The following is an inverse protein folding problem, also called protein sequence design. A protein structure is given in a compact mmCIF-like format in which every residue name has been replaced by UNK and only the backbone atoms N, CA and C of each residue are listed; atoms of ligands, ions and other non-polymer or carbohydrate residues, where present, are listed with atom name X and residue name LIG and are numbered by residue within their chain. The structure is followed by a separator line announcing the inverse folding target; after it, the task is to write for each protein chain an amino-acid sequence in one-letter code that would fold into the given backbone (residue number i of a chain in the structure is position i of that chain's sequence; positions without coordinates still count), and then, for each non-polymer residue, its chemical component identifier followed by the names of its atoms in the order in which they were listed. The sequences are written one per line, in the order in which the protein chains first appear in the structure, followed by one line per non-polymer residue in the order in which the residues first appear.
data_IF_166570309270
#
_entry.id   IF_166570309270
#
_cell.length_a   1.000
_cell.length_b   1.000
_cell.length_c   1.000
_cell.angle_alpha   90.00
_cell.angle_beta   90.00
_cell.angle_gamma   90.00
#
_symmetry.space_group_name_H-M   'P 1'
#
loop_
_entity.id
_entity.type
_entity.pdbx_description
1 polymer ?
#
# COMPACT_ATOMS: atom_id res chain seq x y z
N UNK A 1 -31.73 25.20 49.52
CA UNK A 1 -32.30 23.96 48.21
C UNK A 1 -31.33 22.66 49.28
N UNK A 2 -32.60 22.25 49.42
CA UNK A 2 -32.34 20.86 50.24
C UNK A 2 -31.79 19.65 49.26
N UNK A 3 -30.97 19.36 49.54
CA UNK A 3 -30.19 18.15 48.79
C UNK A 3 -30.77 16.87 49.51
N UNK A 4 -31.58 16.02 49.02
CA UNK A 4 -32.40 15.05 49.53
C UNK A 4 -31.54 13.44 50.13
N UNK A 5 -31.35 13.22 50.76
CA UNK A 5 -30.47 12.02 51.08
C UNK A 5 -31.22 10.80 50.45
N UNK A 6 -30.58 10.26 49.44
CA UNK A 6 -31.04 8.91 48.87
C UNK A 6 -30.76 7.98 49.83
N UNK A 7 -31.93 7.19 50.30
CA UNK A 7 -32.05 5.79 51.38
C UNK A 7 -30.53 4.41 50.94
N UNK A 8 -30.35 4.19 51.88
CA UNK A 8 -29.63 3.51 51.73
C UNK A 8 -29.43 1.74 50.58
N UNK A 9 -30.95 1.33 50.11
CA UNK A 9 -31.16 0.77 49.26
C UNK A 9 -31.05 1.06 48.05
N UNK A 10 -30.79 2.38 48.05
CA UNK A 10 -30.27 3.05 46.53
C UNK A 10 -29.08 3.15 46.22
N UNK A 11 -28.45 3.12 47.07
CA UNK A 11 -26.70 2.78 47.34
C UNK A 11 -26.13 2.00 47.10
N UNK A 12 -26.91 0.54 47.20
CA UNK A 12 -26.24 -0.89 47.38
C UNK A 12 -26.92 -0.64 45.57
N UNK A 13 -27.28 -1.03 45.26
CA UNK A 13 -28.29 -0.79 43.48
C UNK A 13 -27.10 0.06 42.65
N UNK A 14 -26.96 0.80 42.65
CA UNK A 14 -26.19 1.76 42.18
C UNK A 14 -24.44 0.91 42.16
N UNK A 15 -24.00 0.86 43.44
CA UNK A 15 -22.79 0.48 43.42
C UNK A 15 -22.84 -1.12 42.90
N UNK A 16 -23.61 -1.87 42.83
CA UNK A 16 -23.80 -3.02 42.38
C UNK A 16 -23.96 -3.09 40.54
N UNK A 17 -24.63 -1.93 39.95
CA UNK A 17 -24.73 -1.92 38.13
C UNK A 17 -22.95 -1.43 38.13
N UNK A 18 -22.34 -0.67 38.77
CA UNK A 18 -21.11 -0.05 38.33
C UNK A 18 -20.17 -1.03 37.99
N UNK A 19 -20.15 -1.85 39.50
CA UNK A 19 -19.27 -3.37 39.57
C UNK A 19 -19.11 -4.35 38.85
N UNK A 20 -20.45 -4.50 37.91
CA UNK A 20 -21.17 -5.14 36.67
C UNK A 20 -20.95 -4.66 35.26
N UNK A 21 -20.74 -3.13 35.34
CA UNK A 21 -20.55 -2.25 33.93
C UNK A 21 -18.72 -2.53 33.97
N UNK A 22 -17.76 -2.74 35.23
CA UNK A 22 -16.88 -2.39 35.19
C UNK A 22 -15.93 -4.00 34.72
N UNK A 23 -16.92 -4.88 35.88
CA UNK A 23 -16.73 -6.01 35.32
C UNK A 23 -16.52 -6.74 33.89
N UNK A 24 -17.79 -6.05 33.17
CA UNK A 24 -17.66 -6.02 31.65
C UNK A 24 -16.13 -5.77 30.87
N UNK A 25 -15.95 -4.06 31.56
CA UNK A 25 -14.79 -3.77 30.72
C UNK A 25 -13.67 -4.75 30.79
N UNK A 26 -13.25 -5.28 31.90
CA UNK A 26 -12.30 -6.00 31.90
C UNK A 26 -12.11 -7.77 31.79
N UNK A 27 -13.28 -8.14 30.57
CA UNK A 27 -13.05 -8.72 30.03
C UNK A 27 -12.43 -8.79 28.93
N UNK A 28 -11.18 -9.60 28.62
CA UNK A 28 -10.23 -9.37 27.57
C UNK A 28 -10.81 -9.78 26.61
N UNK A 29 -10.59 -8.79 25.27
CA UNK A 29 -11.10 -9.51 24.25
C UNK A 29 -10.64 -10.60 23.85
N UNK A 30 -11.44 -11.74 23.37
CA UNK A 30 -11.02 -12.78 22.78
C UNK A 30 -9.73 -12.67 22.19
N UNK A 31 -8.49 -13.06 21.96
CA UNK A 31 -6.92 -13.21 21.07
C UNK A 31 -8.42 -13.08 19.57
N UNK A 32 -8.46 -12.26 18.66
CA UNK A 32 -9.09 -12.47 17.43
C UNK A 32 -8.15 -13.56 16.65
N UNK A 33 -8.72 -14.57 16.18
CA UNK A 33 -8.31 -15.65 15.81
C UNK A 33 -7.98 -14.99 14.87
N UNK A 34 -6.43 -15.19 14.50
CA UNK A 34 -5.75 -14.49 13.02
C UNK A 34 -6.53 -14.86 12.20
N UNK A 35 -6.89 -13.61 10.87
CA UNK A 35 -7.37 -13.87 9.69
C UNK A 35 -6.39 -15.06 8.78
N UNK A 36 -7.08 -16.10 8.40
CA UNK A 36 -6.03 -17.49 7.53
C UNK A 36 -6.25 -15.76 6.63
N UNK A 37 -4.69 -16.13 5.55
CA UNK A 37 -4.26 -15.64 4.50
C UNK A 37 -5.05 -16.20 3.52
N UNK A 38 -5.49 -15.48 2.41
CA UNK A 38 -6.67 -16.15 1.15
C UNK A 38 -5.11 -16.22 -0.24
N UNK A 39 -4.96 -17.05 -0.91
CA UNK A 39 -4.43 -16.59 -2.22
C UNK A 39 -5.47 -17.50 -3.33
N UNK A 40 -4.58 -16.06 -4.16
CA UNK A 40 -5.42 -15.41 -5.42
C UNK A 40 -4.60 -16.96 -6.57
N UNK A 41 -5.84 -17.32 -7.64
CA UNK A 41 -5.36 -17.76 -8.58
C UNK A 41 -3.68 -17.64 -8.76
N UNK A 42 -3.08 -18.24 -9.28
CA UNK A 42 -1.44 -17.90 -9.43
C UNK A 42 -1.41 -17.40 -10.98
N UNK A 43 -1.05 -16.18 -11.32
CA UNK A 43 -0.42 -15.72 -12.00
C UNK A 43 0.29 -16.16 -13.01
N UNK A 44 1.51 -16.98 -12.86
CA UNK A 44 2.30 -17.80 -13.35
C UNK A 44 2.50 -18.98 -12.74
N UNK A 45 1.11 -20.29 -12.63
CA UNK A 45 1.37 -21.35 -11.97
C UNK A 45 1.99 -22.44 -11.90
N UNK A 46 2.78 -23.17 -11.01
CA UNK A 46 3.75 -23.81 -10.91
C UNK A 46 3.45 -24.79 -12.10
N UNK A 47 4.78 -25.71 -12.83
CA UNK A 47 4.47 -26.56 -13.57
C UNK A 47 5.79 -26.53 -14.59
N UNK A 48 5.84 -27.48 -15.55
CA UNK A 48 6.86 -27.50 -16.70
C UNK A 48 6.73 -26.57 -17.79
N UNK A 49 5.63 -25.71 -17.75
CA UNK A 49 5.69 -24.52 -18.60
C UNK A 49 5.70 -22.82 -17.86
N UNK A 50 6.47 -22.95 -16.61
CA UNK A 50 6.39 -22.55 -15.10
C UNK A 50 6.98 -21.31 -16.29
N UNK A 51 8.70 -21.04 -16.57
CA UNK A 51 9.47 -20.26 -17.04
C UNK A 51 8.46 -19.60 -18.60
N UNK A 52 8.23 -20.28 -19.51
CA UNK A 52 7.41 -19.57 -20.43
C UNK A 52 6.35 -18.81 -19.68
N UNK A 53 6.01 -19.01 -19.04
CA UNK A 53 4.44 -18.26 -18.25
C UNK A 53 5.54 -17.14 -17.90
N UNK A 54 6.39 -17.32 -17.00
CA UNK A 54 6.75 -16.08 -16.07
C UNK A 54 7.61 -14.97 -17.04
N UNK A 55 8.17 -15.61 -18.49
CA UNK A 55 8.43 -14.91 -19.47
C UNK A 55 7.60 -14.49 -20.51
N UNK A 56 6.18 -14.20 -20.52
CA UNK A 56 5.35 -14.11 -21.30
C UNK A 56 4.47 -13.03 -19.66
N UNK A 57 4.63 -12.88 -19.39
CA UNK A 57 4.18 -12.13 -17.72
C UNK A 57 4.93 -10.92 -17.84
N UNK A 58 6.54 -11.44 -17.82
CA UNK A 58 7.29 -10.03 -17.93
C UNK A 58 7.45 -9.27 -19.33
N UNK A 59 7.10 -10.18 -20.42
CA UNK A 59 7.10 -9.33 -21.75
C UNK A 59 6.04 -8.84 -22.37
N UNK A 60 5.02 -8.85 -21.49
CA UNK A 60 3.55 -8.25 -21.18
C UNK A 60 3.90 -6.30 -21.29
N UNK A 61 4.90 -6.12 -20.10
CA UNK A 61 5.17 -4.85 -19.93
C UNK A 61 5.87 -4.40 -20.72
N UNK A 62 5.73 -3.64 -21.84
CA UNK A 62 6.66 -3.36 -22.81
C UNK A 62 7.04 -1.62 -22.47
N UNK A 63 7.92 -1.00 -23.11
CA UNK A 63 7.97 0.36 -23.09
C UNK A 63 6.30 1.04 -23.50
N UNK A 64 5.82 0.50 -24.20
CA UNK A 64 4.57 1.16 -24.61
C UNK A 64 3.78 0.85 -23.55
N UNK A 65 3.42 0.07 -22.82
CA UNK A 65 2.71 -0.42 -21.86
C UNK A 65 2.92 0.69 -20.85
N UNK A 66 3.88 0.88 -20.52
CA UNK A 66 4.57 1.23 -19.09
C UNK A 66 4.25 2.55 -19.21
N UNK A 67 4.80 2.88 -20.34
CA UNK A 67 4.54 4.42 -20.73
C UNK A 67 3.06 4.80 -20.16
N UNK A 68 1.79 4.27 -20.71
CA UNK A 68 0.54 4.33 -21.12
C UNK A 68 0.04 3.80 -19.42
N UNK A 69 0.92 3.70 -18.86
CA UNK A 69 0.14 3.12 -17.49
C UNK A 69 1.39 3.90 -16.01
N UNK A 70 0.34 4.12 -15.10
CA UNK A 70 0.59 4.69 -13.83
C UNK A 70 1.14 6.37 -14.16
N UNK A 71 1.94 6.80 -15.18
CA UNK A 71 2.00 8.06 -15.39
C UNK A 71 1.28 9.24 -15.22
N UNK A 72 1.90 10.61 -15.51
CA UNK A 72 0.51 11.53 -14.87
C UNK A 72 0.21 11.69 -16.40
N UNK A 73 -1.28 11.95 -16.77
CA UNK A 73 -1.70 11.71 -18.15
C UNK A 73 -1.67 13.37 -18.24
N UNK A 74 -1.57 14.10 -17.70
CA UNK A 74 -0.86 15.74 -18.18
C UNK A 74 0.40 16.21 -18.65
N UNK A 75 1.50 14.75 -19.08
CA UNK A 75 2.83 14.83 -18.88
C UNK A 75 3.27 16.26 -18.56
N UNK A 76 2.94 15.89 -16.74
CA UNK A 76 3.78 17.19 -16.30
C UNK A 76 4.78 16.48 -15.71
N UNK A 77 5.87 17.47 -15.16
CA UNK A 77 6.78 16.96 -14.24
C UNK A 77 6.68 16.86 -12.71
N UNK A 78 6.94 16.35 -12.02
CA UNK A 78 6.68 16.48 -10.62
C UNK A 78 7.26 17.88 -10.10
N UNK A 79 6.30 18.56 -9.37
CA UNK A 79 6.59 19.92 -9.11
C UNK A 79 6.41 20.35 -7.69
N UNK A 80 7.52 21.20 -6.48
CA UNK A 80 6.51 21.12 -5.48
C UNK A 80 5.60 22.55 -5.25
N UNK A 81 4.84 22.16 -4.04
CA UNK A 81 4.16 23.25 -3.86
C UNK A 81 4.93 24.66 -4.00
N UNK A 82 3.76 26.11 -3.43
CA UNK A 82 4.71 27.30 -3.26
C UNK A 82 5.41 27.32 -2.08
N UNK A 83 6.64 27.70 -2.06
CA UNK A 83 7.41 27.38 -0.68
C UNK A 83 8.70 26.29 -0.67
N UNK A 84 8.21 25.21 -1.80
CA UNK A 84 9.35 24.11 -2.25
C UNK A 84 8.71 22.74 -1.82
N UNK A 85 9.11 21.71 -1.94
CA UNK A 85 9.04 20.42 -1.22
C UNK A 85 8.91 20.67 0.24
N UNK A 86 7.90 19.55 0.72
CA UNK A 86 8.03 19.40 2.29
C UNK A 86 8.14 17.78 2.88
N UNK A 87 7.98 17.76 4.46
CA UNK A 87 7.57 16.48 4.40
C UNK A 87 6.28 15.89 4.79
N UNK A 88 5.20 16.84 4.04
CA UNK A 88 3.57 16.11 3.45
C UNK A 88 3.68 15.30 1.63
N UNK A 89 4.88 15.64 1.45
CA UNK A 89 6.07 14.61 -0.13
C UNK A 89 6.63 15.59 -0.70
N UNK A 90 7.57 14.52 -0.78
CA UNK A 90 8.95 15.69 -1.31
C UNK A 90 9.61 14.07 -2.21
N UNK A 91 10.44 14.31 -3.81
CA UNK A 91 11.36 13.68 -4.04
C UNK A 91 12.49 13.11 -3.23
N UNK A 92 12.25 11.52 -3.29
CA UNK A 92 14.10 10.70 -2.86
C UNK A 92 14.77 10.73 -3.66
N UNK A 93 15.94 10.85 -2.79
CA UNK A 93 17.10 10.84 -3.90
C UNK A 93 17.42 9.70 -4.85
N UNK A 94 17.18 9.92 -6.18
CA UNK A 94 17.69 8.49 -6.96
C UNK A 94 19.27 7.66 -6.10
N UNK A 95 19.57 6.37 -6.01
CA UNK A 95 20.47 5.67 -5.52
C UNK A 95 20.83 5.98 -3.86
N UNK A 96 19.94 6.93 -2.94
CA UNK A 96 19.93 7.24 -2.09
C UNK A 96 19.50 5.58 -0.84
N UNK A 97 20.60 5.20 -0.27
CA UNK A 97 20.52 4.01 0.26
C UNK A 97 19.53 2.68 0.29
N UNK A 98 19.47 1.82 1.03
CA UNK A 98 18.22 0.23 0.63
C UNK A 98 17.10 0.93 0.10
N UNK A 99 16.30 2.00 0.77
CA UNK A 99 15.11 2.50 0.03
C UNK A 99 14.84 2.66 -1.70
N UNK A 100 15.76 2.96 -2.05
CA UNK A 100 16.34 3.59 -3.62
C UNK A 100 16.52 1.91 -4.72
N UNK A 101 16.67 1.11 -3.47
CA UNK A 101 16.76 -0.42 -4.16
C UNK A 101 15.42 -1.08 -4.46
N UNK A 102 14.68 -0.84 -2.98
CA UNK A 102 13.90 -1.90 -2.29
C UNK A 102 11.83 -1.42 -2.51
N UNK A 103 12.17 -0.51 -2.52
CA UNK A 103 10.81 0.04 -3.06
C UNK A 103 10.88 0.46 -5.04
N UNK A 104 9.81 -0.34 -5.49
CA UNK A 104 9.72 -0.11 -6.64
C UNK A 104 8.25 0.16 -6.90
N UNK A 105 7.74 0.02 -8.45
CA UNK A 105 6.43 0.34 -8.90
C UNK A 105 5.89 -1.02 -9.37
N UNK A 106 4.57 -1.39 -9.45
CA UNK A 106 3.87 -2.21 -9.88
C UNK A 106 3.27 -1.77 -10.98
N UNK A 107 3.30 -2.49 -12.34
CA UNK A 107 2.43 -2.21 -13.60
C UNK A 107 1.53 -3.18 -13.53
N UNK A 108 -0.09 -2.83 -14.07
CA UNK A 108 -0.85 -4.50 -13.25
C UNK A 108 -2.08 -4.01 -14.56
N UNK A 109 -2.54 -5.05 -14.87
CA UNK A 109 -4.06 -5.23 -15.88
C UNK A 109 -4.72 -5.74 -15.02
N UNK A 110 -6.03 -5.54 -15.04
CA UNK A 110 -7.14 -5.47 -14.34
C UNK A 110 -8.62 -6.38 -15.09
N UNK A 111 -8.87 -7.73 -15.02
CA UNK A 111 -10.25 -7.80 -15.55
C UNK A 111 -11.76 -7.21 -14.69
N UNK A 112 -12.09 -6.22 -15.27
CA UNK A 112 -13.63 -6.70 -14.03
C UNK A 112 -14.36 -8.04 -14.17
N UNK A 113 -14.80 -8.50 -13.52
CA UNK A 113 -15.25 -9.96 -13.60
C UNK A 113 -17.09 -9.68 -13.89
N UNK A 114 -17.88 -8.36 -13.68
CA UNK A 114 -19.36 -8.32 -14.13
C UNK A 114 -19.26 -7.94 -15.53
N UNK A 115 -18.46 -7.21 -16.11
CA UNK A 115 -18.62 -7.14 -17.75
C UNK A 115 -17.64 -7.04 -18.85
N UNK A 116 -16.30 -7.85 -17.71
CA UNK A 116 -15.17 -8.34 -18.58
C UNK A 116 -14.17 -7.41 -19.45
N UNK A 117 -14.63 -6.02 -19.06
CA UNK A 117 -13.74 -4.85 -19.17
C UNK A 117 -11.71 -4.91 -18.80
N UNK A 118 -11.23 -4.67 -19.54
CA UNK A 118 -9.81 -4.83 -19.19
C UNK A 118 -9.11 -3.37 -19.01
N UNK A 119 -8.80 -3.14 -17.82
CA UNK A 119 -8.21 -1.83 -17.23
C UNK A 119 -6.92 -1.94 -16.92
N UNK A 120 -5.89 -0.62 -17.03
CA UNK A 120 -4.53 -1.14 -16.74
C UNK A 120 -4.40 0.14 -14.88
N UNK A 121 -3.35 -0.07 -14.62
CA UNK A 121 -3.18 0.28 -13.07
C UNK A 121 -1.54 0.63 -12.93
N UNK A 122 -1.38 1.09 -11.45
CA UNK A 122 -0.08 1.50 -10.98
C UNK A 122 -0.33 0.97 -9.47
N UNK A 123 0.65 0.73 -9.11
CA UNK A 123 0.78 0.56 -7.59
C UNK A 123 2.02 0.84 -7.27
N UNK A 124 2.65 0.80 -6.41
CA UNK A 124 3.88 0.55 -5.06
C UNK A 124 4.15 -0.38 -4.13
N UNK A 125 5.56 -0.88 -4.43
CA UNK A 125 5.19 -1.74 -3.09
C UNK A 125 6.73 -1.60 -2.74
N UNK A 126 7.06 -2.71 -2.39
CA UNK A 126 8.82 -2.81 -1.46
C UNK A 126 9.14 -4.33 -1.23
N UNK A 127 10.35 -4.58 -1.52
CA UNK A 127 11.01 -5.88 -0.80
C UNK A 127 11.84 -6.10 0.35
N UNK A 128 10.92 -7.06 1.09
CA UNK A 128 11.40 -7.38 2.45
C UNK A 128 11.62 -8.45 2.75
N UNK A 129 12.34 -8.73 3.49
CA UNK A 129 13.32 -9.88 4.23
C UNK A 129 12.29 -11.20 4.10
N UNK A 130 12.58 -12.06 3.98
CA UNK A 130 11.78 -13.52 3.88
C UNK A 130 12.83 -14.76 3.36
N UNK A 131 12.04 -15.86 4.27
CA UNK A 131 12.76 -17.13 4.06
C UNK A 131 13.20 -17.21 2.61
N UNK A 132 11.92 -17.15 1.58
CA UNK A 132 12.44 -17.43 -0.14
C UNK A 132 13.28 -16.36 -0.56
N UNK A 133 13.11 -15.09 0.30
CA UNK A 133 13.82 -13.75 -0.41
C UNK A 133 13.11 -13.14 -1.79
N UNK A 134 11.93 -13.31 -1.62
CA UNK A 134 11.13 -13.24 -2.91
C UNK A 134 9.73 -12.65 -2.68
N UNK A 135 9.77 -12.21 -1.51
CA UNK A 135 8.67 -11.57 -0.78
C UNK A 135 8.51 -10.17 -0.86
N UNK A 136 7.78 -9.73 -2.26
CA UNK A 136 7.23 -8.05 -2.41
C UNK A 136 5.73 -7.83 -1.05
N UNK A 137 5.73 -6.65 -0.59
CA UNK A 137 4.84 -6.01 -0.19
C UNK A 137 4.13 -5.31 -0.70
N UNK A 138 2.76 -5.49 -0.70
CA UNK A 138 1.96 -3.85 -1.15
C UNK A 138 0.12 -3.74 -0.67
N UNK A 139 -0.31 -3.64 -1.69
CA UNK A 139 -1.98 -2.92 -0.77
C UNK A 139 -2.78 -4.19 -1.83
N UNK A 140 -3.75 -4.74 -1.31
CA UNK A 140 -4.56 -5.66 -1.21
C UNK A 140 -5.60 -5.43 -2.32
N UNK A 141 -5.63 -4.20 -2.60
CA UNK A 141 -6.57 -3.44 -3.29
C UNK A 141 -5.98 -3.18 -4.65
N UNK A 142 -4.69 -3.18 -4.44
CA UNK A 142 -3.94 -3.27 -5.85
C UNK A 142 -3.99 -4.84 -6.64
N UNK A 143 -4.76 -5.95 -6.44
CA UNK A 143 -4.91 -7.37 -6.51
C UNK A 143 -6.15 -7.83 -6.48
N UNK A 144 -6.97 -7.40 -6.15
CA UNK A 144 -8.49 -7.56 -5.98
C UNK A 144 -9.38 -6.54 -5.53
N UNK A 145 -9.93 -5.67 -5.85
CA UNK A 145 -11.28 -5.15 -5.61
C UNK A 145 -12.42 -5.39 -5.76
N UNK A 146 -13.45 -5.72 -4.62
CA UNK A 146 -14.81 -6.18 -4.81
C UNK A 146 -15.88 -5.19 -3.79
N UNK A 147 -15.93 -3.90 -4.82
CA UNK A 147 -17.25 -3.34 -4.03
C UNK A 147 -18.49 -3.35 -4.51
N UNK A 148 -19.97 -2.92 -3.72
CA UNK A 148 -20.73 -3.26 -4.28
C UNK A 148 -21.10 -1.99 -5.87
N UNK A 149 -21.75 -2.51 -6.88
CA UNK A 149 -21.66 -1.60 -8.14
C UNK A 149 -22.06 -0.42 -7.95
N UNK A 150 -22.60 0.27 -6.82
CA UNK A 150 -22.97 1.64 -6.35
C UNK A 150 -21.73 2.45 -6.38
N UNK A 151 -20.73 2.29 -5.67
CA UNK A 151 -19.51 2.33 -5.38
C UNK A 151 -18.48 2.86 -6.43
N UNK A 152 -18.76 1.96 -7.88
CA UNK A 152 -18.08 2.59 -9.01
C UNK A 152 -16.66 1.62 -9.29
N UNK A 153 -16.04 0.70 -8.43
CA UNK A 153 -15.49 0.19 -8.74
C UNK A 153 -15.41 -1.44 -9.42
N UNK A 154 -16.99 -2.20 -9.05
CA UNK A 154 -17.29 -3.10 -9.32
C UNK A 154 -15.87 -4.45 -8.99
N UNK A 155 -16.56 -5.38 -9.75
CA UNK A 155 -15.46 -6.65 -8.66
C UNK A 155 -14.31 -6.80 -9.81
N UNK A 156 -13.46 -6.41 -9.97
CA UNK A 156 -11.83 -6.44 -10.31
C UNK A 156 -10.54 -7.46 -9.86
N UNK A 157 -10.15 -8.34 -10.53
CA UNK A 157 -9.11 -9.07 -10.00
C UNK A 157 -8.28 -8.49 -10.80
N UNK A 158 -6.78 -8.77 -10.74
CA UNK A 158 -5.62 -8.73 -11.80
C UNK A 158 -5.63 -9.79 -12.33
N UNK A 159 -4.57 -9.60 -13.58
CA UNK A 159 -4.56 -10.79 -14.76
C UNK A 159 -3.59 -10.65 -14.85
N UNK A 160 -2.49 -9.76 -14.82
CA UNK A 160 -0.72 -9.54 -15.36
C UNK A 160 -0.07 -8.29 -14.60
N UNK A 161 0.85 -8.93 -13.88
CA UNK A 161 1.55 -7.99 -12.73
C UNK A 161 3.18 -8.15 -12.80
N UNK A 162 3.60 -7.27 -12.83
CA UNK A 162 5.32 -7.16 -13.06
C UNK A 162 5.15 -6.14 -11.84
N UNK A 163 6.43 -6.45 -11.13
CA UNK A 163 6.97 -5.07 -10.26
C UNK A 163 8.41 -4.54 -10.63
N UNK A 164 8.88 -3.53 -10.91
CA UNK A 164 9.76 -3.08 -11.09
C UNK A 164 10.72 -2.14 -9.73
N UNK A 165 11.51 -3.06 -9.18
CA UNK A 165 12.29 -2.78 -8.29
C UNK A 165 13.42 -1.21 -8.28
N UNK A 166 13.30 -0.01 -7.54
CA UNK A 166 14.40 1.06 -7.85
C UNK A 166 13.42 1.77 -9.07
N UNK A 167 12.68 1.53 -9.67
CA UNK A 167 11.76 2.04 -11.11
C UNK A 167 12.78 3.30 -11.38
N UNK A 168 12.69 3.91 -12.87
CA UNK A 168 13.84 5.28 -12.84
C UNK A 168 12.64 5.50 -13.94
N UNK A 169 11.19 6.29 -13.37
CA UNK A 169 10.40 6.77 -14.93
C UNK A 169 11.23 7.59 -15.54
N UNK A 170 12.18 8.69 -14.86
CA UNK A 170 12.88 9.92 -16.04
C UNK A 170 13.42 9.26 -17.19
N UNK A 171 14.22 8.01 -16.84
CA UNK A 171 14.31 7.16 -18.28
C UNK A 171 13.21 7.07 -18.97
N UNK A 172 11.87 6.61 -18.76
CA UNK A 172 10.78 6.42 -19.17
C UNK A 172 10.25 7.18 -20.79
N UNK A 173 9.86 6.92 -21.49
CA UNK A 173 9.51 8.43 -22.62
C UNK A 173 8.23 8.40 -22.52
N UNK A 174 7.56 9.62 -22.36
CA UNK A 174 6.04 9.56 -22.11
C UNK A 174 5.17 9.24 -23.18
N UNK A 175 5.64 9.17 -23.96
CA UNK A 175 4.85 8.44 -25.41
C UNK A 175 5.82 7.83 -26.52
N UNK A 176 5.46 6.42 -26.54
CA UNK A 176 6.23 5.83 -27.34
C UNK A 176 5.86 4.65 -27.94
N UNK A 177 5.58 4.18 -28.78
CA UNK A 177 4.73 2.67 -29.61
C UNK A 177 6.01 1.51 -29.41
N UNK A 178 7.24 1.79 -28.54
CA UNK A 178 8.34 0.60 -28.46
C UNK A 178 7.88 -0.56 -28.07
N UNK A 179 7.43 -1.96 -28.29
CA UNK A 179 7.70 -2.92 -27.90
C UNK A 179 8.41 -3.60 -26.89
N UNK A 180 9.54 -2.85 -27.23
CA UNK A 180 11.20 -3.36 -26.28
C UNK A 180 10.41 -3.20 -24.58
N UNK A 181 11.34 -4.52 -24.47
CA UNK A 181 11.37 -4.35 -22.91
C UNK A 181 12.29 -3.40 -22.38
N UNK A 182 12.21 -2.81 -21.39
CA UNK A 182 12.84 -1.38 -20.35
C UNK A 182 14.51 -2.35 -20.14
N UNK A 183 15.35 -1.14 -20.32
CA UNK A 183 16.49 -1.37 -20.29
C UNK A 183 16.98 -0.95 -18.73
N UNK A 184 18.08 -1.40 -18.46
CA UNK A 184 18.61 -0.89 -17.23
C UNK A 184 19.00 0.55 -16.26
N UNK A 185 18.69 1.12 -17.51
CA UNK A 185 18.03 3.03 -17.49
C UNK A 185 17.26 2.83 -16.75
N UNK A 186 15.85 2.10 -16.92
CA UNK A 186 14.35 2.34 -16.36
C UNK A 186 14.51 1.24 -15.14
N UNK A 187 14.83 -0.14 -15.75
CA UNK A 187 14.35 -0.87 -14.65
C UNK A 187 15.97 -1.63 -14.03
N UNK A 188 16.31 -0.46 -13.39
CA UNK A 188 18.30 -0.80 -12.86
C UNK A 188 18.40 -2.25 -12.11
N UNK A 189 17.43 -3.01 -11.80
CA UNK A 189 17.14 -4.96 -11.20
C UNK A 189 16.32 -4.99 -11.50
N UNK A 190 16.36 -5.25 -13.50
CA UNK A 190 15.03 -6.07 -14.20
C UNK A 190 13.77 -5.55 -13.59
N UNK A 191 13.19 -6.75 -14.52
CA UNK A 191 11.36 -6.34 -14.22
C UNK A 191 10.81 -7.85 -14.04
N UNK A 192 10.33 -7.71 -12.92
CA UNK A 192 10.00 -9.04 -12.13
C UNK A 192 8.71 -9.19 -12.25
N UNK A 193 8.25 -10.87 -12.90
CA UNK A 193 6.76 -11.23 -12.81
C UNK A 193 6.24 -11.19 -11.51
N UNK A 194 4.36 -11.20 -10.97
CA UNK A 194 4.35 -11.58 -9.56
C UNK A 194 3.69 -13.11 -10.54
N UNK A 195 3.80 -13.94 -9.40
CA UNK A 195 3.90 -15.54 -9.82
C UNK A 195 2.65 -16.01 -8.87
N UNK A 196 2.53 -15.37 -7.68
CA UNK A 196 1.40 -16.22 -6.55
C UNK A 196 1.54 -14.77 -5.75
N UNK A 197 0.03 -14.84 -5.02
CA UNK A 197 -0.63 -13.56 -4.10
C UNK A 197 -1.59 -13.81 -3.53
N UNK A 198 -1.49 -13.61 -2.23
CA UNK A 198 -1.63 -13.51 -0.94
C UNK A 198 -2.55 -11.95 -0.27
N UNK A 199 -3.77 -12.43 0.35
CA UNK A 199 -3.90 -11.00 1.02
C UNK A 199 -4.63 -11.78 2.54
N UNK A 200 -5.27 -11.05 3.03
CA UNK A 200 -6.25 -11.57 4.89
C UNK A 200 -7.48 -11.74 3.73
N UNK A 201 -8.05 -13.29 4.56
CA UNK A 201 -9.20 -13.79 4.09
C UNK A 201 -10.45 -12.71 4.49
N UNK A 202 -10.09 -11.80 5.44
CA UNK A 202 -10.93 -10.17 5.51
C UNK A 202 -11.40 -9.39 4.08
N UNK A 203 -9.92 -9.33 3.55
CA UNK A 203 -10.20 -9.16 2.28
C UNK A 203 -10.54 -8.89 1.27
N UNK A 204 -10.77 -10.71 1.23
CA UNK A 204 -11.31 -11.78 0.13
C UNK A 204 -12.65 -11.35 -0.08
N UNK A 205 -12.90 -11.43 1.32
CA UNK A 205 -14.48 -11.61 1.09
C UNK A 205 -15.43 -10.27 1.78
N UNK A 206 -15.04 -9.04 1.93
CA UNK A 206 -15.50 -7.73 1.29
C UNK A 206 -14.66 -6.48 0.92
N UNK A 207 -13.66 -7.21 0.51
CA UNK A 207 -12.40 -5.89 -0.03
C UNK A 207 -12.71 -4.05 0.28
N UNK A 208 -13.44 -4.25 1.72
CA UNK A 208 -13.70 -2.87 2.66
C UNK A 208 -12.55 -2.06 3.09
N UNK A 209 -12.00 -1.42 2.27
CA UNK A 209 -11.19 -0.26 2.63
C UNK A 209 -11.45 0.21 4.54
N UNK A 210 -12.87 -0.02 4.74
CA UNK A 210 -13.20 0.44 6.08
C UNK A 210 -12.16 -0.81 7.51
N UNK A 211 -12.73 -1.69 6.47
CA UNK A 211 -11.99 -2.83 7.66
C UNK A 211 -10.33 -2.57 7.93
N UNK A 212 -9.96 -1.88 7.26
CA UNK A 212 -8.36 -2.12 7.17
C UNK A 212 -7.92 -3.37 6.64
N UNK A 213 -6.88 -4.12 6.86
CA UNK A 213 -6.33 -4.96 6.47
C UNK A 213 -5.99 -5.14 4.74
N UNK A 214 -5.67 -4.17 4.13
CA UNK A 214 -5.45 -3.80 2.68
C UNK A 214 -3.92 -3.88 2.96
N UNK A 215 -3.24 -5.34 3.41
CA UNK A 215 -2.00 -5.39 2.53
C UNK A 215 -2.25 -6.56 2.03
N UNK A 216 -1.06 -6.97 1.01
CA UNK A 216 -1.09 -8.12 -0.10
C UNK A 216 0.44 -8.05 0.20
N UNK A 217 1.17 -9.97 0.37
CA UNK A 217 2.26 -10.53 -0.45
C UNK A 217 2.06 -10.98 -1.46
N UNK A 218 3.08 -10.61 -1.92
CA UNK A 218 3.44 -10.81 -3.33
C UNK A 218 4.87 -11.93 -3.70
N UNK A 219 4.74 -13.00 -4.13
CA UNK A 219 5.94 -13.87 -4.82
C UNK A 219 6.54 -12.77 -6.20
N UNK A 220 7.40 -13.02 -6.22
CA UNK A 220 8.34 -12.43 -7.72
C UNK A 220 8.94 -12.91 -8.28
N UNK A 221 9.39 -13.45 -9.45
CA UNK A 221 10.15 -14.11 -9.76
C UNK A 221 10.83 -13.48 -11.87
N UNK A 222 12.34 -13.71 -11.72
CA UNK A 222 12.76 -12.65 -13.19
C UNK A 222 13.41 -13.91 -14.00
N UNK A 223 12.62 -14.10 -15.78
CA UNK A 223 12.74 -14.78 -16.36
C UNK A 223 14.49 -14.80 -16.71
N UNK A 224 14.98 -14.01 -16.57
CA UNK A 224 16.45 -13.52 -16.79
C UNK A 224 17.83 -13.56 -15.69
N UNK A 225 17.14 -13.87 -14.87
CA UNK A 225 17.97 -13.90 -13.76
C UNK A 225 17.38 -14.93 -12.34
N UNK A 226 18.24 -15.93 -12.68
CA UNK A 226 17.71 -16.91 -11.01
C UNK A 226 17.49 -16.42 -10.10
N UNK A 227 18.65 -15.77 -9.17
CA UNK A 227 18.43 -14.98 -8.00
C UNK A 227 17.17 -14.77 -7.54
N UNK A 228 17.20 -14.98 -6.34
CA UNK A 228 16.01 -14.37 -5.96
C UNK A 228 15.84 -12.66 -5.64
N UNK A 229 14.34 -11.94 -5.59
CA UNK A 229 14.89 -10.68 -5.75
C UNK A 229 15.72 -9.84 -4.61
N UNK A 230 15.42 -10.67 -3.17
CA UNK A 230 16.23 -10.18 -2.53
C UNK A 230 18.00 -10.06 -1.89
N UNK A 231 18.46 -11.11 -3.20
CA UNK A 231 19.64 -11.06 -3.22
C UNK A 231 20.06 -10.11 -4.17
N UNK A 232 19.72 -9.73 -5.05
CA UNK A 232 19.58 -8.44 -5.96
C UNK A 232 19.44 -6.81 -5.49
N UNK A 233 18.33 -6.70 -4.99
CA UNK A 233 17.95 -5.62 -4.23
C UNK A 233 18.64 -5.43 -3.06
N UNK A 234 18.80 -6.46 -2.17
CA UNK A 234 18.52 -6.41 -0.89
C UNK A 234 17.15 -6.07 0.06
N UNK A 235 16.76 -6.07 0.93
CA UNK A 235 15.54 -6.08 1.56
C UNK A 235 15.35 -5.44 2.99
N UNK A 236 14.14 -4.52 3.14
CA UNK A 236 13.68 -4.19 4.05
C UNK A 236 13.04 -5.16 5.52
N UNK A 237 13.60 -4.89 6.56
CA UNK A 237 13.21 -5.59 7.59
C UNK A 237 11.35 -5.40 7.25
N UNK A 238 10.97 -6.02 7.84
CA UNK A 238 9.68 -6.00 8.69
C UNK A 238 8.75 -6.72 9.49
N UNK A 239 8.19 -5.58 10.29
CA UNK A 239 7.37 -5.84 11.67
C UNK A 239 5.81 -5.60 11.74
N UNK A 240 5.19 -6.80 12.75
CA UNK A 240 4.18 -6.99 12.89
C UNK A 240 3.80 -6.26 14.72
N UNK A 241 2.77 -5.94 14.69
CA UNK A 241 2.51 -5.28 16.22
C UNK A 241 3.24 -4.14 16.30
N UNK A 242 3.58 -3.77 15.42
CA UNK A 242 4.68 -2.48 16.37
C UNK A 242 3.68 -1.60 16.57
N UNK A 243 4.32 -0.78 17.64
CA UNK A 243 4.29 0.40 18.35
C UNK A 243 3.76 1.63 16.98
N UNK A 244 2.02 1.88 17.55
CA UNK A 244 1.54 3.47 16.66
C UNK A 244 1.95 4.50 17.56
N UNK A 245 1.76 5.61 16.92
CA UNK A 245 2.06 6.94 16.90
C UNK A 245 3.51 7.31 17.52
N UNK A 246 4.16 6.42 15.97
CA UNK A 246 5.81 6.59 15.84
C UNK A 246 5.99 7.94 14.64
N UNK A 247 7.09 8.40 14.65
CA UNK A 247 7.50 8.88 13.32
C UNK A 247 7.81 7.92 12.47
N UNK A 248 7.07 7.88 10.94
CA UNK A 248 7.16 6.72 10.30
C UNK A 248 7.29 7.97 9.15
N UNK A 249 7.62 7.43 7.70
CA UNK A 249 8.49 7.34 6.39
C UNK A 249 7.41 6.65 5.44
N UNK A 250 6.79 7.70 4.83
CA UNK A 250 5.94 6.37 3.54
C UNK A 250 6.42 6.75 2.05
N UNK A 251 6.76 5.96 1.60
CA UNK A 251 7.59 5.77 0.01
C UNK A 251 6.74 5.16 -1.03
N UNK A 252 6.50 5.90 -2.43
CA UNK A 252 5.64 5.40 -2.84
C UNK A 252 6.07 6.26 -4.35
N UNK A 253 5.34 6.00 -5.34
CA UNK A 253 5.32 6.49 -6.84
C UNK A 253 3.60 6.94 -7.21
N UNK A 254 3.58 7.78 -6.29
CA UNK A 254 2.21 8.57 -6.74
C UNK A 254 2.34 9.28 -8.14
N UNK A 255 0.82 8.87 -9.29
CA UNK A 255 1.30 9.33 -10.12
C UNK A 255 -0.04 10.69 -10.43
N UNK A 256 -0.72 10.77 -9.71
CA UNK A 256 -1.99 12.27 -9.85
C UNK A 256 -1.75 13.48 -9.12
N UNK A 257 -2.16 14.56 -10.20
CA UNK A 257 -1.55 15.71 -9.84
C UNK A 257 -3.32 16.22 -8.70
N UNK A 258 -2.64 16.83 -7.69
CA UNK A 258 -3.24 16.82 -6.11
C UNK A 258 -4.44 18.11 -6.69
N UNK A 259 -4.23 19.22 -8.20
CA UNK A 259 -5.39 20.14 -8.39
C UNK A 259 -6.66 18.97 -9.28
N UNK A 260 -6.40 17.66 -10.27
CA UNK A 260 -7.53 17.23 -10.54
C UNK A 260 -8.17 15.68 -9.85
N UNK A 261 -7.39 15.55 -8.33
CA UNK A 261 -8.32 14.73 -7.83
C UNK A 261 -9.18 15.30 -6.87
N UNK A 262 -8.39 16.58 -6.52
CA UNK A 262 -9.65 17.43 -5.38
C UNK A 262 -10.85 18.18 -6.42
N UNK A 263 -11.60 18.07 -5.99
CA UNK A 263 -12.80 18.90 -6.69
C UNK A 263 -12.80 20.32 -6.65
N UNK A 264 -12.97 21.63 -7.67
CA UNK A 264 -12.65 22.44 -7.69
C UNK A 264 -13.20 23.26 -6.44
N UNK A 265 -12.32 24.02 -5.63
CA UNK A 265 -12.54 24.93 -4.95
C UNK A 265 -11.98 24.31 -3.69
N UNK A 266 -12.06 23.09 -3.32
CA UNK A 266 -11.49 22.53 -1.86
C UNK A 266 -10.09 22.45 -1.84
N UNK A 267 -9.01 22.92 -2.96
CA UNK A 267 -7.79 22.27 -2.44
C UNK A 267 -6.80 23.81 -1.48
N UNK A 268 -6.52 23.97 -0.61
CA UNK A 268 -5.47 24.65 0.19
C UNK A 268 -4.80 25.12 -1.13
N UNK A 269 -4.30 26.72 -1.37
CA UNK A 269 -3.10 26.66 -2.43
C UNK A 269 -2.04 26.21 -1.82
N UNK A 270 -1.72 26.51 -0.60
CA UNK A 270 -0.51 25.45 0.23
C UNK A 270 0.17 23.99 -0.19
N UNK A 271 -0.84 23.49 -1.05
CA UNK A 271 -0.99 21.81 -1.35
C UNK A 271 -0.45 21.65 -2.29
N UNK A 272 -0.64 22.64 -3.51
CA UNK A 272 -0.35 22.72 -4.86
C UNK A 272 0.76 22.16 -5.36
N UNK A 273 0.84 20.71 -5.40
CA UNK A 273 2.00 19.94 -5.82
C UNK A 273 1.40 18.74 -7.03
N UNK A 274 2.24 18.60 -7.94
CA UNK A 274 2.37 17.26 -9.11
C UNK A 274 3.26 16.54 -8.28
N UNK A 275 2.62 15.10 -9.15
CA UNK A 275 3.15 13.68 -8.68
C UNK A 275 3.29 13.48 -10.23
N UNK A 276 4.13 13.26 -10.70
CA UNK A 276 4.76 12.55 -12.22
C UNK A 276 4.32 10.87 -12.55
N UNK A 277 4.65 10.25 -10.95
CA UNK A 277 4.37 8.77 -11.49
C UNK A 277 5.97 8.11 -11.62
N UNK A 278 6.72 9.23 -11.61
CA UNK A 278 8.09 8.61 -12.16
C UNK A 278 9.24 8.42 -11.42
N UNK A 279 8.76 9.43 -10.28
CA UNK A 279 10.01 9.27 -9.30
C UNK A 279 9.47 9.05 -8.14
N UNK A 280 10.23 8.45 -7.32
CA UNK A 280 10.10 7.70 -5.82
C UNK A 280 9.75 8.94 -4.84
N UNK A 281 8.44 9.24 -4.01
CA UNK A 281 8.33 10.00 -3.27
C UNK A 281 8.41 9.30 -1.75
N UNK A 282 8.19 10.88 -0.74
CA UNK A 282 8.86 10.24 0.64
C UNK A 282 8.05 11.36 1.52
N UNK A 283 6.84 10.74 2.18
CA UNK A 283 6.25 11.49 3.09
C UNK A 283 6.60 11.23 4.48
N UNK A 284 6.74 12.20 5.37
CA UNK A 284 7.31 11.74 6.76
C UNK A 284 6.79 12.38 7.85
N UNK A 285 6.12 12.03 8.57
CA UNK A 285 5.01 12.52 9.81
C UNK A 285 4.74 11.20 10.83
N UNK A 286 4.04 11.76 12.06
CA UNK A 286 4.01 10.83 13.21
C UNK A 286 2.66 10.42 12.53
N UNK A 287 2.57 9.09 12.70
CA UNK A 287 1.29 8.03 12.88
C UNK A 287 0.55 8.85 13.62
N UNK A 288 -0.93 8.19 13.71
CA UNK A 288 -1.45 7.61 14.87
C UNK A 288 -2.74 6.64 14.83
N UNK A 289 -3.04 5.67 15.43
CA UNK A 289 -4.09 4.94 15.39
C UNK A 289 -5.41 5.39 15.31
N UNK A 290 -6.46 4.84 13.78
CA UNK A 290 -7.65 4.85 13.33
C UNK A 290 -8.44 4.13 14.62
N UNK A 291 -9.33 4.30 15.38
CA UNK A 291 -9.89 3.56 15.91
C UNK A 291 -10.83 2.92 15.15
N UNK A 292 -11.16 3.51 14.55
CA UNK A 292 -12.37 3.09 13.22
C UNK A 292 -11.85 1.95 12.11
N UNK A 293 -11.16 2.42 11.60
CA UNK A 293 -10.41 1.56 10.17
C UNK A 293 -9.50 0.86 10.35
N UNK A 294 -8.95 0.96 11.53
CA UNK A 294 -7.63 -0.45 11.73
C UNK A 294 -6.45 -0.08 11.21
N UNK A 295 -6.74 1.00 11.00
CA UNK A 295 -5.38 1.97 9.65
C UNK A 295 -4.40 3.06 11.20
N UNK A 296 -3.50 2.96 10.22
CA UNK A 296 -2.28 4.49 10.88
C UNK A 296 -3.08 5.77 9.70
N UNK A 297 -3.17 6.46 10.53
CA UNK A 297 -3.19 8.19 9.91
C UNK A 297 -1.96 8.82 10.18
N UNK A 298 -1.49 9.92 9.03
CA UNK A 298 -0.66 10.04 9.02
C UNK A 298 -0.38 11.81 7.99
N UNK A 299 -0.40 12.58 8.14
CA UNK A 299 -0.17 13.84 7.63
C UNK A 299 0.40 13.72 6.42
N UNK A 300 0.34 13.72 5.23
CA UNK A 300 0.84 13.71 3.94
C UNK A 300 -0.02 13.96 2.65
N UNK A 301 0.51 14.44 1.53
CA UNK A 301 -0.08 14.24 0.17
C UNK A 301 0.16 13.31 -1.13
N UNK A 302 0.88 12.27 -0.50
CA UNK A 302 1.03 11.22 -1.82
C UNK A 302 -0.13 10.39 -1.94
N UNK A 303 -0.52 10.55 -3.21
CA UNK A 303 -1.47 10.83 -3.96
C UNK A 303 -1.75 9.02 -4.68
N UNK A 304 -2.46 8.65 -5.21
CA UNK A 304 -2.95 7.21 -5.98
C UNK A 304 -1.86 6.90 -6.88
N UNK A 305 -1.42 5.89 -6.96
CA UNK A 305 -0.29 5.44 -7.37
C UNK A 305 0.71 5.03 -6.70
N UNK A 306 0.93 5.77 -5.39
CA UNK A 306 1.46 5.59 -4.00
C UNK A 306 0.72 4.02 -3.17
N UNK A 307 -0.69 3.38 -3.47
CA UNK A 307 -0.92 2.46 -3.14
C UNK A 307 -0.59 1.17 -2.70
N UNK A 308 -0.17 0.76 -1.51
CA UNK A 308 0.92 -0.56 -1.28
C UNK A 308 2.23 -0.20 -1.19
N UNK A 309 2.77 1.35 -1.18
CA UNK A 309 4.13 1.68 -0.69
C UNK A 309 4.58 1.54 0.74
N UNK A 310 5.88 1.10 1.18
CA UNK A 310 6.32 1.21 2.08
C UNK A 310 6.07 1.97 3.45
N UNK A 311 5.40 1.62 4.41
CA UNK A 311 5.83 2.69 5.73
C UNK A 311 6.82 1.80 6.68
N UNK A 312 7.86 3.08 6.69
CA UNK A 312 8.56 2.52 7.08
C UNK A 312 8.62 3.51 8.60
N UNK A 313 9.01 2.49 10.05
CA UNK A 313 9.25 3.33 11.31
C UNK A 313 11.23 2.66 11.65
N UNK A 314 11.22 3.40 12.59
CA UNK A 314 12.57 3.33 12.54
C UNK A 314 13.94 3.63 11.57
N UNK A 315 13.76 5.06 10.16
CA UNK A 315 13.80 4.89 9.01
C UNK A 315 15.29 5.68 9.11
N UNK A 316 16.07 5.25 8.47
CA UNK A 316 17.95 6.29 9.27
C UNK A 316 17.81 6.07 7.33
N UNK A 317 17.86 7.86 7.12
CA UNK A 317 17.89 8.40 6.40
C UNK A 317 19.05 8.21 5.31
N UNK A 318 20.47 8.13 6.17
CA UNK A 318 21.94 7.74 5.74
C UNK A 318 21.71 6.62 5.52
N UNK A 319 21.06 5.62 5.61
CA UNK A 319 21.47 4.05 5.45
C UNK A 319 20.22 3.55 4.12
N UNK A 320 19.22 4.39 3.78
CA UNK A 320 17.96 4.14 3.20
C UNK A 320 17.26 3.33 4.44
N UNK A 321 17.37 2.15 5.38
CA UNK A 321 16.50 1.14 6.15
C UNK A 321 16.01 1.46 6.92
N UNK A 322 15.11 0.91 7.57
CA UNK A 322 14.03 0.94 8.18
C UNK A 322 12.92 -0.53 8.71
N UNK A 323 12.18 -0.80 9.09
CA UNK A 323 11.32 -1.73 9.43
C UNK A 323 10.09 -1.10 9.00
N UNK A 324 9.20 -2.18 8.00
CA UNK A 324 8.23 -2.11 7.22
C UNK A 324 7.23 -2.37 8.15
N UNK A 325 6.05 -1.32 8.65
CA UNK A 325 5.05 -1.75 9.47
C UNK A 325 3.59 -1.40 9.18
N UNK A 326 3.60 -1.27 7.88
CA UNK A 326 2.18 -0.82 7.22
C UNK A 326 2.86 -0.66 5.50
N UNK A 327 1.58 -1.06 4.79
CA UNK A 327 1.36 -0.40 3.68
C UNK A 327 0.26 0.89 3.16
N UNK A 328 0.67 1.88 2.47
CA UNK A 328 -0.72 2.96 2.15
C UNK A 328 -1.25 2.39 1.28
N UNK A 329 -2.58 2.76 1.93
CA UNK A 329 -3.69 2.27 1.04
C UNK A 329 -4.93 3.31 0.77
N UNK A 330 -4.75 4.14 1.38
CA UNK A 330 -5.66 5.16 0.77
C UNK A 330 -4.88 6.99 1.24
N UNK A 331 -5.78 8.02 0.68
CA UNK A 331 -5.68 9.36 0.75
C UNK A 331 -6.54 9.61 1.02
N UNK A 332 -6.69 10.64 2.31
CA UNK A 332 -7.97 10.99 2.72
C UNK A 332 -8.39 12.85 2.30
N UNK A 333 -9.05 13.35 1.61
CA UNK A 333 -9.23 14.65 1.17
C UNK A 333 -9.55 15.70 2.49
N UNK A 334 -8.88 16.81 2.51
CA UNK A 334 -9.35 17.72 3.56
C UNK A 334 -10.31 18.50 3.28
N UNK A 335 -11.32 18.30 4.30
CA UNK A 335 -12.83 17.96 4.48
C UNK A 335 -13.78 17.49 4.17
N UNK A 336 -13.32 15.62 3.46
CA UNK A 336 -14.00 14.86 3.78
C UNK A 336 -14.60 14.31 5.09
N UNK A 337 -15.48 13.90 6.06
CA UNK A 337 -16.09 13.51 7.28
C UNK A 337 -15.71 12.26 7.22
N UNK A 338 -14.40 12.02 7.38
CA UNK A 338 -13.89 10.22 7.52
C UNK A 338 -13.99 9.94 9.14
N UNK A 339 -15.25 9.08 9.26
CA UNK A 339 -15.71 8.16 10.45
C UNK A 339 -16.69 9.69 11.62
N UNK A 340 -16.67 8.90 12.39
CA UNK A 340 -17.07 9.70 13.65
C UNK A 340 -16.64 11.04 14.57
N UNK A 341 -15.22 10.62 14.32
CA UNK A 341 -14.47 11.76 14.91
C UNK A 341 -13.64 12.57 14.67
N UNK A 342 -13.73 13.43 13.55
CA UNK A 342 -13.83 14.36 13.00
C UNK A 342 -12.09 14.88 12.40
N UNK A 343 -11.92 14.13 11.85
CA UNK A 343 -10.28 14.39 11.92
C UNK A 343 -10.27 15.57 10.27
N UNK A 344 -9.74 16.62 10.40
CA UNK A 344 -10.09 17.68 9.34
C UNK A 344 -9.07 18.43 9.00
N UNK A 345 -8.07 18.65 10.22
CA UNK A 345 -7.00 19.44 9.69
C UNK A 345 -6.08 18.73 8.46
N UNK A 346 -5.96 19.30 7.53
CA UNK A 346 -4.77 18.95 5.89
C UNK A 346 -5.09 17.82 5.01
N UNK A 347 -4.29 17.55 4.12
CA UNK A 347 -4.05 16.31 4.03
C UNK A 347 -3.57 15.16 4.71
N UNK A 348 -5.02 13.71 4.47
CA UNK A 348 -4.00 12.55 5.66
C UNK A 348 -3.49 11.40 4.84
N UNK A 349 -2.83 10.30 4.67
CA UNK A 349 -3.08 9.10 4.31
C UNK A 349 -3.05 8.40 5.77
N UNK A 350 -3.79 7.25 4.91
CA UNK A 350 -4.17 5.97 5.77
C UNK A 350 -3.73 5.00 5.12
N UNK A 351 -2.65 4.02 6.44
CA UNK A 351 -1.76 2.67 5.79
C UNK A 351 -2.51 1.48 6.83
N UNK A 352 -2.50 0.63 5.93
CA UNK A 352 -2.78 -0.87 7.05
C UNK A 352 -1.73 -0.98 7.94
N UNK A 353 -2.10 -0.96 8.99
CA UNK A 353 -1.13 -1.09 9.96
C UNK A 353 -0.78 -2.79 10.14
N UNK A 354 0.17 -2.95 10.10
CA UNK A 354 0.45 -4.62 10.02
C UNK A 354 0.69 -5.50 11.41
N UNK A 355 -0.45 -5.87 11.50
CA UNK A 355 -1.30 -6.95 12.56
C UNK A 355 -0.81 -8.59 12.72
N UNK A 356 -1.48 -9.45 12.78
CA UNK A 356 -1.43 -10.92 13.45
C UNK A 356 -2.28 -11.33 11.63
N UNK A 357 -2.99 -10.21 11.53
CA UNK A 357 -3.73 -11.11 10.09
C UNK A 357 -2.42 -10.68 8.86
N UNK A 358 -1.99 -9.45 8.70
CA UNK A 358 -1.23 -9.61 7.84
C UNK A 358 0.27 -10.40 8.14
N UNK A 359 0.42 -10.69 9.61
CA UNK A 359 1.42 -11.23 9.54
C UNK A 359 1.28 -12.71 9.23
N UNK A 360 0.15 -13.33 9.40
CA UNK A 360 -0.22 -14.39 8.66
C UNK A 360 -0.31 -14.82 6.67
N UNK A 361 -0.68 -13.58 6.37
CA UNK A 361 -0.10 -13.46 4.66
C UNK A 361 1.17 -13.30 4.79
N UNK A 362 2.26 -12.29 5.42
CA UNK A 362 3.27 -12.91 5.23
C UNK A 362 4.00 -14.16 5.30
N UNK A 363 3.77 -14.70 6.37
CA UNK A 363 4.40 -16.49 6.67
C UNK A 363 3.82 -16.76 5.76
N UNK A 364 2.09 -17.15 4.99
CA UNK A 364 1.91 -17.82 3.72
C UNK A 364 2.86 -17.47 2.53
N UNK A 365 3.13 -16.15 2.23
CA UNK A 365 4.17 -15.88 1.05
C UNK A 365 5.70 -16.44 1.47
N UNK A 366 5.84 -16.44 2.67
CA UNK A 366 7.51 -16.43 2.62
C UNK A 366 7.92 -18.13 2.50
N UNK A 367 6.77 -18.67 3.01
CA UNK A 367 6.67 -20.47 3.01
C UNK A 367 6.46 -20.90 1.67
N UNK A 368 5.86 -20.42 1.15
CA UNK A 368 5.73 -20.91 -0.54
C UNK A 368 6.91 -20.73 -1.33
N UNK A 369 6.90 -22.14 -2.77
CA UNK A 369 7.40 -22.16 -3.13
C UNK A 369 7.43 -21.04 -4.69
N UNK A 370 8.65 -20.54 -5.55
CA UNK A 370 8.53 -19.75 -6.43
C UNK A 370 7.92 -20.59 -7.64
N UNK A 371 8.28 -21.62 -7.44
CA UNK A 371 7.89 -23.15 -8.53
C UNK A 371 7.01 -23.98 -8.02
#
# INVERSE_FOLDING_TARGET
LSIGMLSPRTRTTLLSVLALVAALLTAATPARAATPAFELLPLVPAGADHQQKLKAEVAHWTLAKMASVGLNHEDQDATPPPGGWDDLGKPWPREAGLVSRTAGKFFMEYKNLDNGAVTESACSGNVVTSANQSVVVTAAHCLRVHTPVDVGFGNIVVTNMAFVPGFNGASLPRHTTSTALPGKDIAPYGVWGVTREWFTNTWSQSADWLLGHDMAAVLVASPDDPRPIGEVTGAQRIGFNQPQNQTDHIFGYPTINERNYYRPGHVSPELQRTFDGRSLMVAQGTTRADPVYYSDVMPGALSPGCSGGAVLQDFDPATGAGVQVGAFSRYDDPGQIIGVLGWQEGPNMSSTHFGDGEQAVYNAAQSASLT
#
